data_IF_043885598686
#
_entry.id   IF_043885598686
#
_cell.length_a   1.000
_cell.length_b   1.000
_cell.length_c   1.000
_cell.angle_alpha   90.00
_cell.angle_beta   90.00
_cell.angle_gamma   90.00
#
_symmetry.space_group_name_H-M   'P 1'
#
loop_
_entity.id
_entity.type
_entity.pdbx_description
1 polymer ?
#
# COMPACT_ATOMS: atom_id res chain seq x y z
N UNK A 1 -10.69 13.22 -11.64
CA UNK A 1 -9.75 12.75 -12.26
C UNK A 1 -8.43 13.35 -11.54
N UNK A 2 -7.92 14.89 -11.63
CA UNK A 2 -7.01 15.18 -11.47
C UNK A 2 -6.64 14.64 -9.57
N UNK A 3 -7.71 14.17 -8.77
CA UNK A 3 -7.72 14.15 -7.17
C UNK A 3 -7.39 12.89 -7.18
N UNK A 4 -8.13 12.07 -8.02
CA UNK A 4 -7.95 10.34 -7.86
C UNK A 4 -6.26 10.04 -8.11
N UNK A 5 -5.78 10.89 -9.26
CA UNK A 5 -4.51 10.76 -9.48
C UNK A 5 -3.66 11.17 -8.39
N UNK A 6 -3.65 12.18 -8.18
CA UNK A 6 -3.09 12.74 -6.85
C UNK A 6 -3.25 12.21 -5.58
N UNK A 7 -4.12 10.86 -5.27
CA UNK A 7 -4.64 10.25 -4.11
C UNK A 7 -3.78 9.35 -4.59
N UNK A 8 -3.72 8.70 -6.13
CA UNK A 8 -2.98 7.44 -6.57
C UNK A 8 -1.58 7.80 -6.15
N UNK A 9 -0.96 8.89 -6.68
CA UNK A 9 0.41 9.24 -6.42
C UNK A 9 0.89 9.50 -4.91
N UNK A 10 -0.14 9.72 -4.14
CA UNK A 10 0.07 10.23 -2.88
C UNK A 10 0.42 8.76 -2.23
N UNK A 11 -0.32 7.81 -2.62
CA UNK A 11 -0.43 5.96 -1.93
C UNK A 11 0.89 5.59 -2.57
N UNK A 12 1.20 6.60 -3.85
CA UNK A 12 2.28 5.32 -4.43
C UNK A 12 4.00 5.51 -3.57
N UNK A 13 4.24 6.69 -3.39
CA UNK A 13 5.01 7.52 -2.62
C UNK A 13 5.36 7.02 -0.74
N UNK A 14 3.71 6.78 -0.88
CA UNK A 14 3.40 6.84 0.45
C UNK A 14 4.05 4.71 0.46
N UNK A 15 3.58 4.09 -0.15
CA UNK A 15 4.17 2.53 -0.43
C UNK A 15 5.13 2.74 -0.57
N UNK A 16 6.26 3.39 -1.41
CA UNK A 16 7.37 3.07 -1.78
C UNK A 16 8.45 3.78 -0.29
N UNK A 17 8.26 4.72 0.48
CA UNK A 17 8.54 4.80 1.79
C UNK A 17 8.48 3.79 2.69
N UNK A 18 7.07 3.55 2.57
CA UNK A 18 6.96 2.08 3.37
C UNK A 18 7.72 0.58 3.66
N UNK A 19 7.82 -0.12 1.89
CA UNK A 19 8.87 -1.00 1.74
C UNK A 19 10.22 -1.23 1.09
N UNK A 20 10.79 0.77 0.80
CA UNK A 20 11.69 0.69 0.80
C UNK A 20 12.87 1.17 1.47
N UNK A 21 12.50 2.37 1.91
CA UNK A 21 13.53 3.43 3.15
C UNK A 21 12.44 4.62 2.82
N UNK A 22 12.74 5.75 3.98
CA UNK A 22 12.79 5.31 5.28
C UNK A 22 11.68 4.34 6.22
N UNK A 23 9.98 3.93 5.32
CA UNK A 23 9.54 2.90 6.66
C UNK A 23 10.21 2.03 6.83
N UNK A 24 10.19 1.27 5.71
CA UNK A 24 10.95 -0.03 5.96
C UNK A 24 12.22 -0.18 7.57
N UNK A 25 12.83 0.54 7.25
CA UNK A 25 14.10 0.72 8.13
C UNK A 25 13.52 0.56 9.66
N UNK A 26 12.65 1.70 9.33
CA UNK A 26 12.56 2.39 11.09
C UNK A 26 10.97 1.24 11.58
N UNK A 27 10.29 0.54 10.87
CA UNK A 27 8.96 -0.22 11.26
C UNK A 27 9.12 -1.44 10.68
N UNK A 28 9.30 -1.87 9.39
CA UNK A 28 9.28 -2.99 9.31
C UNK A 28 9.97 -3.97 9.25
N UNK A 29 11.41 -3.24 9.54
CA UNK A 29 13.04 -4.52 9.84
C UNK A 29 12.90 -5.10 10.84
N UNK A 30 11.64 -5.29 11.79
CA UNK A 30 11.86 -6.53 12.60
C UNK A 30 11.05 -7.84 12.60
N UNK A 31 12.15 -8.63 13.46
CA UNK A 31 11.42 -9.99 13.47
C UNK A 31 10.49 -10.32 13.80
N UNK A 32 10.36 -9.36 15.67
CA UNK A 32 9.46 -10.00 16.27
C UNK A 32 8.33 -8.61 16.46
N UNK A 33 7.20 -8.67 16.42
CA UNK A 33 6.41 -9.83 16.91
C UNK A 33 5.98 -10.87 15.90
N UNK A 34 6.00 -11.77 16.24
CA UNK A 34 5.51 -12.95 15.18
C UNK A 34 3.64 -12.80 14.74
N UNK A 35 3.35 -12.38 13.55
CA UNK A 35 2.36 -12.03 13.36
C UNK A 35 1.62 -13.07 12.58
N UNK A 36 0.49 -14.25 12.70
CA UNK A 36 -0.24 -15.04 12.34
C UNK A 36 1.19 -16.29 12.13
N UNK A 37 1.86 -16.46 13.01
CA UNK A 37 3.12 -17.65 13.05
C UNK A 37 3.99 -16.55 12.09
N UNK A 38 4.01 -15.14 11.11
CA UNK A 38 5.10 -15.05 10.40
C UNK A 38 6.05 -14.09 11.16
N UNK A 39 7.08 -13.70 10.86
CA UNK A 39 8.22 -12.43 10.76
C UNK A 39 7.13 -11.38 10.78
N UNK A 40 7.39 -9.99 11.65
CA UNK A 40 6.86 -8.84 11.50
C UNK A 40 7.14 -8.47 9.92
N UNK A 41 8.63 -8.21 9.80
CA UNK A 41 8.85 -7.84 8.53
C UNK A 41 7.75 -8.67 6.84
N UNK A 42 7.52 -9.68 7.00
CA UNK A 42 7.32 -10.49 6.32
C UNK A 42 5.54 -10.06 5.81
N UNK A 43 4.73 -10.04 7.77
CA UNK A 43 3.40 -9.74 7.48
C UNK A 43 3.15 -8.01 7.19
N UNK A 44 4.44 -7.37 7.19
CA UNK A 44 4.09 -5.96 6.84
C UNK A 44 4.28 -5.89 5.03
N UNK A 45 5.01 -6.86 4.42
CA UNK A 45 5.59 -6.48 3.35
C UNK A 45 3.66 -7.02 2.58
N UNK A 46 3.51 -7.89 3.09
CA UNK A 46 2.18 -8.57 2.41
C UNK A 46 1.37 -8.13 2.75
N UNK A 47 1.08 -6.90 3.97
CA UNK A 47 0.21 -5.96 4.21
C UNK A 47 -0.05 -4.99 3.31
N UNK A 48 1.26 -4.56 3.25
CA UNK A 48 0.98 -3.52 2.27
C UNK A 48 0.91 -3.54 0.66
N UNK A 49 1.31 -5.42 0.01
CA UNK A 49 0.91 -5.57 -1.39
C UNK A 49 -0.89 -5.72 -1.52
N UNK A 50 -1.52 -6.47 -0.29
CA UNK A 50 -2.99 -6.54 -0.07
C UNK A 50 -3.29 -4.93 -0.29
N UNK A 51 -2.81 -4.18 0.66
CA UNK A 51 -3.09 -2.89 0.74
C UNK A 51 -3.08 -2.21 -0.69
N UNK A 52 -2.29 -2.54 -1.25
CA UNK A 52 -1.68 -2.13 -3.24
C UNK A 52 -3.02 -2.66 -3.88
N UNK A 53 -3.12 -3.58 -3.65
CA UNK A 53 -4.07 -4.44 -4.72
C UNK A 53 -5.68 -3.72 -4.16
N UNK A 54 -6.02 -3.78 -3.28
CA UNK A 54 -7.21 -2.99 -2.97
C UNK A 54 -7.49 -1.78 -3.12
N UNK A 55 -6.20 -0.44 -3.33
CA UNK A 55 -6.51 0.84 -3.73
C UNK A 55 -6.49 0.59 -4.89
N UNK A 56 -5.71 -0.11 -5.72
CA UNK A 56 -5.62 -0.33 -7.42
C UNK A 56 -7.49 -0.95 -7.76
N UNK A 57 -8.34 -1.59 -6.56
CA UNK A 57 -9.35 -1.76 -7.55
C UNK A 57 -10.26 -0.65 -7.31
N UNK A 58 -10.31 0.16 -5.58
CA UNK A 58 -10.93 0.73 -5.37
C UNK A 58 -10.90 1.77 -6.94
N UNK A 59 -9.37 2.18 -7.09
CA UNK A 59 -9.32 3.12 -8.40
C UNK A 59 -10.18 3.22 -9.64
N UNK A 60 -9.45 1.69 -10.11
CA UNK A 60 -10.60 1.06 -11.26
C UNK A 60 -12.12 1.52 -11.06
N UNK A 61 -12.56 0.82 -9.86
CA UNK A 61 -13.87 1.08 -10.03
C UNK A 61 -14.47 2.62 -9.59
N UNK A 62 -13.42 3.81 -9.54
CA UNK A 62 -14.11 4.78 -9.56
C UNK A 62 -13.65 5.76 -10.87
N UNK A 63 -12.88 5.04 -11.12
CA UNK A 63 -11.96 5.72 -12.67
C UNK A 63 -13.33 5.18 -13.64
N UNK A 64 -13.68 3.59 -13.65
CA UNK A 64 -15.19 3.25 -14.50
C UNK A 64 -16.50 4.37 -14.62
N UNK A 65 -16.55 4.32 -12.91
CA UNK A 65 -18.09 5.48 -12.92
C UNK A 65 -17.49 6.86 -13.02
N UNK A 66 -16.33 7.28 -13.42
CA UNK A 66 -16.21 8.93 -13.49
C UNK A 66 -16.37 8.67 -15.46
N UNK A 67 -15.86 7.53 -16.13
CA UNK A 67 -16.13 7.45 -17.35
C UNK A 67 -17.46 7.27 -18.17
N UNK A 68 -18.10 6.50 -17.30
CA UNK A 68 -19.75 6.04 -17.50
C UNK A 68 -20.68 7.15 -17.48
N UNK A 69 -20.50 8.64 -16.76
CA UNK A 69 -20.96 9.53 -16.51
C UNK A 69 -20.60 10.48 -17.49
#
# INVERSE_FOLDING_TARGET
MRLLDAALALYALVCLAAITWPGYAWLGNRIEPLVLGLPFSLAWNIGWVSLTFFVLGAYYLFDQRSQAR
#
